data_IF_596247839013
#
_entry.id   IF_596247839013
#
_cell.length_a   1.000
_cell.length_b   1.000
_cell.length_c   1.000
_cell.angle_alpha   90.00
_cell.angle_beta   90.00
_cell.angle_gamma   90.00
#
_symmetry.space_group_name_H-M   'P 1'
#
loop_
_entity.id
_entity.type
_entity.pdbx_description
1 polymer ?
#
# COMPACT_ATOMS: atom_id res chain seq x y z
N UNK A 1 -18.04 -23.01 -28.57
CA UNK A 1 -17.39 -21.78 -27.75
C UNK A 1 -17.48 -22.21 -26.49
N UNK A 2 -16.87 -22.55 -25.50
CA UNK A 2 -16.64 -23.26 -24.01
C UNK A 2 -17.34 -22.11 -23.38
N UNK A 3 -17.84 -21.09 -22.81
CA UNK A 3 -17.81 -20.22 -21.58
C UNK A 3 -17.63 -20.62 -20.62
N UNK A 4 -16.18 -20.54 -19.77
CA UNK A 4 -16.10 -21.46 -18.36
C UNK A 4 -16.23 -20.09 -17.47
N UNK A 5 -17.07 -20.42 -16.80
CA UNK A 5 -17.38 -19.90 -15.86
C UNK A 5 -16.73 -20.26 -14.38
N UNK A 6 -15.34 -20.28 -13.91
CA UNK A 6 -15.20 -20.59 -13.16
C UNK A 6 -15.03 -19.19 -12.05
N UNK A 7 -15.61 -19.99 -10.80
CA UNK A 7 -16.27 -19.03 -9.78
C UNK A 7 -15.05 -19.58 -8.95
N UNK A 8 -14.33 -18.90 -8.02
CA UNK A 8 -13.50 -18.91 -6.71
C UNK A 8 -13.84 -18.11 -5.81
N UNK A 9 -14.57 -18.85 -4.83
CA UNK A 9 -14.53 -17.87 -3.13
C UNK A 9 -13.66 -18.24 -2.47
N UNK A 10 -12.79 -17.40 -1.23
CA UNK A 10 -11.67 -18.38 -0.36
C UNK A 10 -13.02 -18.98 0.44
N UNK A 11 -12.79 -20.06 0.38
CA UNK A 11 -13.16 -20.99 1.92
C UNK A 11 -13.35 -20.77 3.23
N UNK A 12 -12.41 -19.40 3.54
CA UNK A 12 -12.69 -18.84 4.81
C UNK A 12 -12.32 -17.64 5.69
N UNK A 13 -13.28 -17.23 5.53
CA UNK A 13 -13.69 -15.75 6.54
C UNK A 13 -13.80 -14.24 5.24
N UNK A 14 -14.00 -14.98 3.88
CA UNK A 14 -13.71 -13.99 3.20
C UNK A 14 -12.18 -12.95 3.23
N UNK A 15 -11.02 -13.82 3.07
CA UNK A 15 -10.12 -14.02 2.75
C UNK A 15 -9.74 -13.51 0.78
N UNK A 16 -9.21 -12.65 0.68
CA UNK A 16 -8.92 -12.14 -0.47
C UNK A 16 -7.32 -12.73 -1.17
N UNK A 17 -6.85 -13.58 -1.14
CA UNK A 17 -5.52 -14.18 -1.65
C UNK A 17 -5.66 -14.12 -3.33
N UNK A 18 -5.25 -13.63 -3.88
CA UNK A 18 -5.71 -13.49 -5.64
C UNK A 18 -3.61 -13.65 -6.23
N UNK A 19 -3.42 -14.80 -7.03
CA UNK A 19 -2.38 -14.44 -7.78
C UNK A 19 -2.45 -13.42 -9.11
N UNK A 20 -1.23 -12.75 -9.17
CA UNK A 20 -1.19 -11.64 -9.84
C UNK A 20 -0.18 -11.92 -10.57
N UNK A 21 -0.02 -11.30 -12.14
CA UNK A 21 1.47 -11.64 -12.93
C UNK A 21 1.98 -10.07 -12.40
N UNK A 22 3.53 -10.42 -12.08
CA UNK A 22 4.28 -9.34 -11.35
C UNK A 22 4.82 -8.60 -12.66
N UNK A 23 4.30 -8.29 -13.60
CA UNK A 23 4.15 -7.51 -14.85
C UNK A 23 3.14 -6.70 -14.93
N UNK A 24 2.00 -6.88 -13.78
CA UNK A 24 0.71 -6.22 -13.85
C UNK A 24 0.79 -5.26 -12.63
N UNK A 25 2.00 -5.55 -11.53
CA UNK A 25 2.04 -4.59 -10.72
C UNK A 25 3.10 -3.63 -11.03
N UNK A 26 2.79 -2.30 -9.99
CA UNK A 26 3.50 -0.95 -10.08
C UNK A 26 5.05 -1.47 -9.60
N UNK A 27 5.36 -2.14 -8.77
CA UNK A 27 6.36 -2.82 -8.63
C UNK A 27 6.73 -3.88 -9.31
N UNK A 28 7.46 -4.44 -10.52
CA UNK A 28 7.46 -5.23 -10.95
C UNK A 28 8.45 -6.64 -10.38
N UNK A 29 8.90 -6.12 -9.02
CA UNK A 29 10.17 -6.89 -8.32
C UNK A 29 9.25 -6.79 -7.12
N UNK A 30 8.17 -7.45 -6.83
CA UNK A 30 7.78 -7.50 -5.43
C UNK A 30 8.41 -8.26 -4.39
N UNK A 31 8.39 -7.88 -3.09
CA UNK A 31 9.07 -8.87 -1.73
C UNK A 31 7.99 -9.36 -1.45
N UNK A 32 7.79 -10.21 -0.68
CA UNK A 32 6.77 -10.64 0.64
C UNK A 32 7.20 -9.79 1.13
N UNK A 33 6.10 -8.94 2.01
CA UNK A 33 5.60 -8.26 2.97
C UNK A 33 5.07 -6.64 2.98
N UNK A 34 5.89 -6.31 1.79
CA UNK A 34 5.62 -5.16 1.05
C UNK A 34 3.94 -4.96 0.52
N UNK A 35 4.00 -3.45 0.36
CA UNK A 35 2.73 -3.27 -0.43
C UNK A 35 2.69 -3.10 -1.80
N UNK A 36 1.51 -3.67 -2.74
CA UNK A 36 1.38 -4.05 -3.99
C UNK A 36 0.03 -2.58 -4.28
N UNK A 37 0.54 -2.06 -5.60
CA UNK A 37 -0.48 -2.21 -6.41
C UNK A 37 -0.67 -2.37 -7.63
N UNK A 38 -2.11 -3.09 -8.33
CA UNK A 38 -2.06 -3.45 -9.84
C UNK A 38 -2.07 -2.15 -10.67
N UNK A 39 -1.37 -2.37 -11.91
CA UNK A 39 -1.82 -1.43 -12.60
C UNK A 39 -3.03 -1.21 -13.70
N UNK A 40 -3.79 0.18 -13.05
CA UNK A 40 -4.76 0.54 -13.87
C UNK A 40 -5.02 1.58 -14.95
N UNK A 41 -5.88 1.44 -15.56
CA UNK A 41 -5.92 2.03 -16.64
C UNK A 41 -6.02 3.83 -16.25
N UNK A 42 -6.96 4.08 -14.94
CA UNK A 42 -7.05 4.97 -14.26
C UNK A 42 -6.49 5.11 -13.37
N UNK A 43 -5.39 6.00 -13.23
CA UNK A 43 -4.72 6.61 -11.91
C UNK A 43 -5.72 6.90 -10.54
N UNK A 44 -4.79 6.11 -9.61
CA UNK A 44 -5.86 6.30 -7.90
C UNK A 44 -6.56 5.60 -7.69
N UNK A 45 -6.85 4.80 -9.07
CA UNK A 45 -7.43 3.61 -8.76
C UNK A 45 -7.37 1.94 -8.84
N UNK A 46 -6.69 1.91 -8.68
CA UNK A 46 -5.53 0.27 -8.74
C UNK A 46 -6.40 -0.37 -7.50
N UNK A 47 -6.30 -1.52 -7.32
CA UNK A 47 -6.37 -2.55 -6.72
C UNK A 47 -5.06 -2.32 -5.53
N UNK A 48 -5.01 -2.74 -4.19
CA UNK A 48 -3.87 -2.74 -3.18
C UNK A 48 -4.16 -3.90 -2.31
N UNK A 49 -2.69 -3.93 -1.75
CA UNK A 49 -2.84 -5.10 -0.81
C UNK A 49 -1.45 -5.10 -0.42
N UNK A 50 -1.46 -6.34 0.16
CA UNK A 50 0.35 -6.80 0.75
C UNK A 50 0.23 -8.16 0.07
N UNK A 51 1.84 -8.51 -0.60
CA UNK A 51 2.22 -9.36 -1.24
C UNK A 51 2.61 -10.21 -0.07
N UNK A 52 2.11 -11.40 -0.36
CA UNK A 52 2.35 -12.94 0.69
C UNK A 52 3.56 -13.58 0.35
N UNK A 53 3.60 -13.43 -0.84
CA UNK A 53 4.51 -15.01 -1.61
C UNK A 53 4.87 -14.18 -2.84
N UNK A 54 5.84 -14.48 -4.28
CA UNK A 54 6.62 -14.60 -4.97
C UNK A 54 6.85 -16.03 -5.88
N UNK A 55 6.18 -16.33 -6.61
CA UNK A 55 6.91 -17.97 -7.32
C UNK A 55 8.58 -17.28 -7.75
N UNK A 56 9.19 -18.66 -7.83
CA UNK A 56 10.82 -19.06 -8.01
C UNK A 56 11.01 -18.41 -8.92
N UNK A 57 10.03 -18.15 -9.85
CA UNK A 57 10.80 -17.54 -11.50
C UNK A 57 10.13 -15.86 -11.41
N UNK A 58 9.83 -15.47 -10.37
CA UNK A 58 9.39 -13.88 -10.19
C UNK A 58 8.27 -13.18 -10.98
N UNK A 59 8.00 -14.76 -11.59
CA UNK A 59 6.71 -13.92 -12.93
C UNK A 59 5.02 -14.20 -11.97
N UNK A 60 4.78 -14.73 -10.97
CA UNK A 60 3.65 -14.47 -10.24
C UNK A 60 3.56 -14.12 -8.63
N UNK A 61 2.66 -12.72 -8.12
CA UNK A 61 2.91 -12.61 -6.97
C UNK A 61 1.78 -12.64 -6.20
N UNK A 62 1.81 -13.82 -5.11
CA UNK A 62 0.05 -13.97 -4.39
C UNK A 62 0.20 -12.56 -3.74
N UNK A 63 -1.09 -11.93 -3.55
CA UNK A 63 -1.47 -10.67 -2.99
C UNK A 63 -2.68 -10.64 -1.66
N UNK A 64 -2.89 -10.62 -0.91
CA UNK A 64 -3.63 -10.14 0.23
C UNK A 64 -4.15 -8.96 0.25
N UNK A 65 -5.18 -9.03 -0.56
CA UNK A 65 -6.37 -7.70 -1.27
C UNK A 65 -7.54 -7.80 -0.19
N UNK A 66 -7.71 -8.54 1.35
CA UNK A 66 -8.65 -8.40 1.73
C UNK A 66 -8.74 -7.32 2.73
N UNK A 67 -10.26 -6.95 2.67
CA UNK A 67 -10.41 -5.49 3.27
C UNK A 67 -10.34 -5.53 4.67
N UNK A 68 -9.73 -4.65 5.28
CA UNK A 68 -9.73 -4.22 6.95
C UNK A 68 -9.27 -5.31 7.12
N UNK A 69 -7.81 -6.33 6.71
CA UNK A 69 -6.67 -6.28 7.27
C UNK A 69 -5.67 -5.54 7.68
N UNK A 70 -5.15 -5.81 8.57
CA UNK A 70 -4.27 -4.82 9.26
C UNK A 70 -2.61 -5.17 9.24
N UNK A 71 -1.92 -4.68 8.88
CA UNK A 71 -0.35 -5.07 8.70
C UNK A 71 0.37 -4.01 9.02
N UNK A 72 1.58 -4.46 9.45
CA UNK A 72 2.87 -3.89 9.76
C UNK A 72 3.42 -2.93 9.10
N UNK A 73 3.05 -1.52 8.39
CA UNK A 73 3.98 -0.86 6.94
C UNK A 73 4.78 -0.02 7.59
N UNK A 74 5.88 0.47 6.98
CA UNK A 74 6.06 1.42 6.52
C UNK A 74 6.02 2.51 5.88
N UNK A 75 5.66 3.80 6.53
CA UNK A 75 4.96 4.92 6.34
C UNK A 75 5.50 6.00 5.99
N UNK A 76 5.39 6.80 4.79
CA UNK A 76 6.62 8.10 4.76
C UNK A 76 5.63 9.49 4.93
N UNK A 77 6.23 9.80 5.74
CA UNK A 77 5.31 10.81 6.26
C UNK A 77 4.95 12.38 5.61
N UNK A 78 5.29 12.25 4.03
CA UNK A 78 5.51 13.13 2.85
C UNK A 78 3.88 13.81 2.56
N UNK A 79 2.99 14.73 2.29
CA UNK A 79 1.88 15.02 2.63
C UNK A 79 2.07 15.57 0.44
N UNK A 80 2.83 16.01 0.85
CA UNK A 80 3.11 16.92 -0.86
C UNK A 80 4.34 17.27 -1.44
N UNK A 81 4.27 17.21 -2.86
CA UNK A 81 5.48 17.27 -3.49
C UNK A 81 5.31 18.60 -4.32
N UNK A 82 6.91 18.98 -4.81
CA UNK A 82 6.79 21.02 -5.17
C UNK A 82 8.63 20.33 -6.46
N UNK A 83 7.42 20.51 -7.38
CA UNK A 83 8.55 20.30 -8.86
C UNK A 83 9.53 19.08 -9.08
N UNK A 84 8.98 18.03 -8.59
CA UNK A 84 9.40 16.93 -8.69
C UNK A 84 9.96 16.13 -7.41
N UNK A 85 10.11 17.18 -6.23
CA UNK A 85 10.48 16.69 -4.54
C UNK A 85 9.75 16.91 -3.76
N UNK A 86 9.60 16.13 -2.47
CA UNK A 86 8.89 16.03 -1.51
C UNK A 86 9.39 17.74 -1.29
N UNK A 87 8.03 18.35 -0.38
CA UNK A 87 7.86 19.81 -0.25
C UNK A 87 7.20 19.95 1.26
N UNK A 88 6.24 18.95 1.71
CA UNK A 88 6.29 19.24 2.62
C UNK A 88 5.74 17.63 3.50
N UNK A 89 5.70 17.54 5.32
CA UNK A 89 5.61 16.54 6.04
C UNK A 89 4.65 16.64 6.68
N UNK A 90 4.54 16.00 7.39
CA UNK A 90 3.12 16.01 8.23
C UNK A 90 3.31 15.14 9.55
N UNK A 91 2.59 15.14 10.61
CA UNK A 91 2.50 14.34 11.60
C UNK A 91 1.66 13.28 11.08
N UNK A 92 1.56 11.52 11.01
CA UNK A 92 0.96 10.51 10.73
C UNK A 92 -0.22 10.35 12.09
N UNK A 93 -1.13 10.23 12.04
CA UNK A 93 -2.17 10.27 12.91
C UNK A 93 -3.16 9.10 12.57
N UNK A 94 -3.73 8.29 13.88
CA UNK A 94 -4.59 7.68 13.73
C UNK A 94 -5.67 7.87 12.75
N UNK A 95 -6.47 7.06 11.87
CA UNK A 95 -7.27 7.44 10.78
C UNK A 95 -6.85 8.29 9.84
N UNK A 96 -5.38 8.27 9.55
CA UNK A 96 -5.04 9.07 8.49
C UNK A 96 -4.73 8.20 7.33
N UNK A 97 -5.47 8.93 6.13
CA UNK A 97 -5.33 7.73 4.74
C UNK A 97 -4.15 7.96 4.45
N UNK A 98 -3.74 6.51 3.98
CA UNK A 98 -2.67 6.19 3.57
C UNK A 98 -2.49 5.51 1.89
N UNK A 99 -1.49 5.72 1.27
CA UNK A 99 -1.53 5.82 -0.32
C UNK A 99 -0.21 4.88 -0.68
N UNK A 100 -0.63 4.48 -1.69
CA UNK A 100 0.45 3.53 -2.24
C UNK A 100 1.45 4.87 -3.23
N UNK A 101 2.57 5.02 -2.96
CA UNK A 101 3.30 6.03 -3.86
C UNK A 101 4.67 5.76 -4.39
N UNK A 102 4.14 6.08 -5.63
CA UNK A 102 5.41 5.55 -6.21
C UNK A 102 6.33 6.43 -7.12
N UNK A 103 6.61 7.51 -6.14
CA UNK A 103 7.41 8.83 -6.43
C UNK A 103 8.70 8.23 -5.89
N UNK A 104 9.37 8.62 -7.37
CA UNK A 104 10.96 8.21 -7.65
C UNK A 104 11.71 8.83 -6.10
N UNK A 105 11.28 9.58 -5.60
CA UNK A 105 12.04 10.49 -4.55
C UNK A 105 11.98 9.29 -3.09
N UNK A 106 10.81 8.34 -2.71
CA UNK A 106 10.49 7.86 -1.83
C UNK A 106 12.19 6.76 -1.45
N UNK A 107 12.05 6.70 0.02
CA UNK A 107 12.75 6.03 0.55
C UNK A 107 13.15 4.50 0.21
N UNK A 108 13.99 3.89 -0.17
CA UNK A 108 14.51 2.42 -0.54
C UNK A 108 13.49 1.85 0.16
N UNK A 109 12.92 0.80 -0.15
CA UNK A 109 12.01 0.23 0.37
C UNK A 109 10.79 0.31 1.02
N UNK A 110 10.12 1.63 0.47
CA UNK A 110 8.91 2.34 0.82
C UNK A 110 8.45 3.16 0.16
N UNK A 111 7.09 1.92 -0.08
CA UNK A 111 6.04 2.75 -1.07
C UNK A 111 4.55 3.22 -0.80
N UNK A 112 4.82 3.28 0.48
CA UNK A 112 3.60 4.17 1.08
C UNK A 112 3.94 5.99 2.22
N UNK A 113 2.79 6.48 1.14
CA UNK A 113 2.98 7.46 1.81
C UNK A 113 1.40 8.21 2.12
N UNK A 114 1.21 9.45 3.01
CA UNK A 114 0.16 10.27 3.50
C UNK A 114 -0.50 11.06 2.26
N UNK A 115 0.77 11.32 0.79
CA UNK A 115 0.69 12.13 0.36
C UNK A 115 -0.21 11.04 -1.03
N UNK A 116 -1.63 12.37 -1.08
CA UNK A 116 -2.63 11.58 -2.03
C UNK A 116 -2.19 11.68 -3.62
N UNK A 117 -0.95 12.10 -3.82
CA UNK A 117 -0.30 12.71 -5.37
C UNK A 117 1.16 12.01 -5.19
N UNK A 118 1.45 11.37 -6.06
CA UNK A 118 3.03 11.13 -6.69
C UNK A 118 4.17 12.36 -6.68
N UNK A 119 5.40 12.36 -6.77
CA UNK A 119 6.09 13.31 -7.31
C UNK A 119 6.21 14.14 -8.88
N UNK A 120 4.75 13.19 -9.46
CA UNK A 120 5.10 13.60 -11.06
C UNK A 120 3.38 14.66 -11.28
N UNK A 121 2.33 14.72 -9.78
CA UNK A 121 0.91 14.86 -9.43
C UNK A 121 -0.12 14.16 -9.71
N UNK A 122 0.28 12.81 -10.17
CA UNK A 122 -0.62 11.99 -10.21
C UNK A 122 -1.24 11.20 -9.07
N UNK A 123 -2.30 11.08 -9.16
CA UNK A 123 -3.29 10.55 -8.25
C UNK A 123 -2.39 9.24 -7.34
N UNK A 124 -2.01 8.60 -6.47
CA UNK A 124 -1.53 7.49 -5.50
C UNK A 124 -2.75 6.78 -5.04
N UNK A 125 -3.04 5.66 -5.53
CA UNK A 125 -4.22 4.53 -5.06
C UNK A 125 -4.19 4.60 -3.42
N UNK A 126 -5.35 4.58 -3.20
CA UNK A 126 -5.48 4.84 -1.40
C UNK A 126 -5.58 3.44 -1.31
N UNK A 127 -4.31 2.73 -0.03
CA UNK A 127 -4.15 1.61 0.17
C UNK A 127 -4.57 1.66 1.56
N UNK A 128 -4.87 2.52 2.44
CA UNK A 128 -5.44 1.66 3.70
C UNK A 128 -5.71 3.23 4.56
N UNK A 129 -6.00 3.21 5.64
CA UNK A 129 -5.97 4.04 6.86
C UNK A 129 -5.33 3.64 8.32
N UNK A 130 -4.59 4.12 8.95
CA UNK A 130 -3.42 4.36 10.12
C UNK A 130 -4.73 3.73 11.17
N UNK A 131 -4.21 2.65 12.10
CA UNK A 131 -5.02 1.98 12.68
C UNK A 131 -3.57 1.83 13.65
N UNK A 132 -3.94 1.99 15.50
CA UNK A 132 -3.10 1.39 16.21
C UNK A 132 -2.40 -0.18 15.95
N UNK A 133 -1.76 -0.29 16.00
CA UNK A 133 -0.77 -2.30 15.89
C UNK A 133 -1.67 -2.77 17.06
N UNK A 134 -1.76 -2.20 18.49
CA UNK A 134 -1.72 -2.84 19.54
C UNK A 134 -2.03 -1.99 20.52
N UNK A 135 -3.60 -1.59 21.28
CA UNK A 135 -4.39 -0.83 21.28
C UNK A 135 -3.35 -0.04 22.89
N UNK A 136 -2.51 -0.78 23.58
CA UNK A 136 -2.07 -0.14 25.05
C UNK A 136 -0.43 0.50 25.02
N UNK A 137 -0.05 0.02 23.58
CA UNK A 137 1.73 0.81 24.07
C UNK A 137 1.39 1.64 22.92
N UNK A 138 1.16 1.86 21.57
CA UNK A 138 1.28 2.36 20.41
C UNK A 138 0.62 3.28 19.80
N UNK A 139 -0.55 3.09 20.76
CA UNK A 139 -1.90 4.62 20.97
C UNK A 139 -0.98 5.92 21.31
N UNK A 140 -0.34 5.85 22.38
CA UNK A 140 0.47 6.58 22.89
C UNK A 140 1.13 7.38 21.89
N UNK A 141 1.92 6.75 21.20
CA UNK A 141 3.30 6.97 20.22
C UNK A 141 2.46 7.78 18.93
N UNK A 142 1.37 8.30 19.31
CA UNK A 142 0.39 8.44 17.61
C UNK A 142 0.52 10.12 18.67
N UNK A 143 0.81 11.44 17.71
CA UNK A 143 1.02 11.50 16.11
C UNK A 143 2.72 10.71 15.92
N UNK A 144 2.81 9.86 15.10
CA UNK A 144 4.19 9.39 14.41
C UNK A 144 4.67 10.70 13.22
N UNK A 145 5.88 10.65 13.60
CA UNK A 145 6.93 11.27 12.49
C UNK A 145 6.33 13.26 12.23
N UNK A 146 6.72 13.90 11.71
CA UNK A 146 6.28 15.29 11.95
C UNK A 146 7.11 16.24 10.42
N UNK A 147 7.12 17.93 10.85
CA UNK A 147 7.38 18.06 9.94
C UNK A 147 8.48 18.44 9.28
N UNK A 148 9.23 17.62 9.57
CA UNK A 148 10.64 16.53 8.50
C UNK A 148 10.45 15.27 7.98
N UNK A 149 11.29 15.16 6.81
CA UNK A 149 10.85 13.72 6.63
C UNK A 149 11.44 12.40 7.30
N UNK A 150 10.21 11.51 7.17
CA UNK A 150 11.08 9.99 8.47
C UNK A 150 10.01 9.44 7.73
N UNK A 151 10.22 8.03 8.14
CA UNK A 151 9.29 7.03 7.95
C UNK A 151 8.91 6.16 9.01
N UNK A 152 8.08 6.06 9.29
CA UNK A 152 7.28 5.05 10.28
C UNK A 152 7.09 3.70 10.45
N UNK A 153 6.81 3.73 11.22
CA UNK A 153 6.10 1.55 11.45
C UNK A 153 4.92 2.27 11.67
N UNK A 154 3.48 1.72 10.64
CA UNK A 154 2.53 1.98 11.24
C UNK A 154 1.93 0.80 10.93
N UNK A 155 0.75 0.80 12.31
CA UNK A 155 -0.28 -0.18 11.52
C UNK A 155 -1.24 0.35 10.35
N UNK A 156 -1.35 -0.31 9.32
CA UNK A 156 -2.28 0.61 8.66
C UNK A 156 -3.35 -1.37 7.43
N UNK A 157 -4.69 -0.58 8.25
CA UNK A 157 -5.92 -1.43 7.63
C UNK A 157 -6.16 -1.31 5.96
N UNK A 158 -5.56 -2.37 5.62
CA UNK A 158 -6.32 -2.26 4.39
C UNK A 158 -7.07 -1.90 3.80
N UNK A 159 -8.11 -1.19 2.97
CA UNK A 159 -8.81 -1.04 2.22
C UNK A 159 -10.17 -2.13 1.40
N UNK A 160 -8.81 -2.88 0.83
CA UNK A 160 -9.01 -4.00 -0.17
C UNK A 160 -10.26 -3.14 -1.53
N UNK A 161 -9.98 -4.56 -2.71
CA UNK A 161 -10.53 -3.70 -3.89
C UNK A 161 -11.86 -4.05 -3.92
#
# INVERSE_FOLDING_TARGET
>A
MTIRHDYEVSSEGAVRHWAFPTARLENPHPVPTEPAAILSNTPGTQLTGVVLSVSADDTIAVIDTTSHMVYNMLVHNVLTYSTGVEATWGAINIGDPVYYDRSATMPTGVYLSTSPQDNTGTDNPLFGFVVPKNTDVDMPAYPKGGATASTQTCGVMIIGG
#
